data_IF_052905856679
#
_entry.id   IF_052905856679
#
_cell.length_a   1.000
_cell.length_b   1.000
_cell.length_c   1.000
_cell.angle_alpha   90.00
_cell.angle_beta   90.00
_cell.angle_gamma   90.00
#
_symmetry.space_group_name_H-M   'P 1'
#
loop_
_entity.id
_entity.type
_entity.pdbx_description
1 polymer ?
#
# COMPACT_ATOMS: atom_id res chain seq x y z
N UNK A 1 6.81 9.69 12.51
CA UNK A 1 4.89 9.35 11.74
C UNK A 1 5.38 7.85 11.70
N UNK A 2 4.48 6.91 11.96
CA UNK A 2 4.06 5.94 11.18
C UNK A 2 3.00 5.91 10.51
N UNK A 3 2.59 4.75 9.78
CA UNK A 3 1.67 4.50 8.51
C UNK A 3 1.99 3.31 8.67
N UNK A 4 -0.14 2.28 8.72
CA UNK A 4 -0.79 1.21 8.26
C UNK A 4 -1.40 1.11 6.84
N UNK A 5 -1.48 0.85 6.15
CA UNK A 5 -2.23 0.47 4.88
C UNK A 5 -2.91 -1.04 4.94
N UNK A 6 -4.52 -0.84 4.97
CA UNK A 6 -4.76 -1.88 4.69
C UNK A 6 -5.73 -1.85 3.34
N UNK A 7 -5.81 -2.55 2.21
CA UNK A 7 -6.11 -2.35 0.88
C UNK A 7 -7.02 -3.41 0.41
N UNK A 8 -8.58 -3.58 -0.03
CA UNK A 8 -9.46 -4.30 0.52
C UNK A 8 -9.71 -4.52 -0.93
N UNK A 9 -10.29 -5.21 -1.56
CA UNK A 9 -10.92 -6.18 -2.36
C UNK A 9 -12.45 -6.52 -2.19
N UNK A 10 -13.77 -5.45 -2.12
CA UNK A 10 -14.68 -5.52 -2.00
C UNK A 10 -15.49 -6.84 -2.55
N UNK A 11 -14.76 -7.03 -3.73
CA UNK A 11 -15.64 -8.43 -4.70
C UNK A 11 -14.66 -10.05 -4.30
N UNK A 12 -13.59 -9.93 -3.86
CA UNK A 12 -13.11 -11.26 -3.56
C UNK A 12 -12.63 -11.10 -1.99
N UNK A 13 -13.44 -10.08 -1.16
CA UNK A 13 -12.87 -9.98 0.06
C UNK A 13 -11.61 -10.26 0.71
N UNK A 14 -10.53 -10.20 -0.41
CA UNK A 14 -9.25 -10.20 -0.06
C UNK A 14 -8.70 -9.08 0.39
N UNK A 15 -7.62 -8.88 1.88
CA UNK A 15 -7.19 -8.01 1.89
C UNK A 15 -5.58 -7.81 2.33
N UNK A 16 -5.08 -7.18 1.93
CA UNK A 16 -3.71 -6.68 2.28
C UNK A 16 -3.44 -6.03 2.88
N UNK A 17 -2.62 -6.23 4.14
CA UNK A 17 -2.35 -5.38 5.18
C UNK A 17 -0.98 -5.16 5.45
N UNK A 18 0.08 -4.06 4.86
CA UNK A 18 0.84 -3.25 4.84
C UNK A 18 1.34 -2.30 6.26
N UNK A 19 2.40 -2.80 7.20
CA UNK A 19 2.70 -3.04 8.02
C UNK A 19 3.58 -1.49 8.13
N UNK A 20 3.55 -0.82 9.38
CA UNK A 20 4.44 0.42 9.50
C UNK A 20 5.91 0.02 9.52
N UNK A 21 6.32 -1.33 9.70
CA UNK A 21 7.78 -1.73 9.18
C UNK A 21 8.08 -1.81 7.65
N UNK A 22 7.02 -1.77 6.79
CA UNK A 22 6.78 -2.34 5.61
C UNK A 22 6.87 -1.18 4.90
N UNK A 23 6.53 -0.06 5.17
CA UNK A 23 6.69 1.28 4.34
C UNK A 23 7.22 2.31 4.58
N UNK A 24 8.20 2.75 3.47
CA UNK A 24 8.76 4.04 3.84
C UNK A 24 8.44 5.36 3.04
N UNK A 25 7.55 5.50 2.62
CA UNK A 25 6.88 6.33 2.12
C UNK A 25 5.52 6.58 1.40
N UNK A 26 4.92 7.29 1.85
CA UNK A 26 3.29 7.25 1.38
C UNK A 26 3.06 9.13 0.71
N UNK A 27 2.87 8.92 -0.74
CA UNK A 27 2.61 10.65 -1.12
C UNK A 27 1.31 10.48 -1.93
N UNK A 28 0.23 11.37 -1.36
CA UNK A 28 -1.04 11.79 -2.39
C UNK A 28 -0.81 12.92 -2.91
N UNK A 29 -2.01 12.93 -4.28
CA UNK A 29 -2.35 14.48 -4.17
C UNK A 29 -3.82 14.46 -4.60
N UNK A 30 -4.70 15.31 -4.65
CA UNK A 30 -6.48 15.28 -4.46
C UNK A 30 -5.92 16.61 -5.38
N UNK A 31 -5.90 16.69 -7.07
CA UNK A 31 -6.14 17.46 -7.79
C UNK A 31 -7.22 18.35 -8.28
N UNK A 32 -7.69 19.63 -7.79
CA UNK A 32 -8.78 20.30 -8.20
C UNK A 32 -8.43 20.52 -10.09
N UNK A 33 -9.77 20.03 -10.25
CA UNK A 33 -9.42 19.99 -12.25
C UNK A 33 -9.19 21.52 -12.25
N UNK A 34 -8.02 21.81 -13.04
CA UNK A 34 -7.75 23.29 -13.56
C UNK A 34 -8.97 23.50 -14.64
N UNK A 35 -9.49 25.27 -14.81
CA UNK A 35 -9.84 25.75 -15.88
C UNK A 35 -10.98 25.06 -16.47
N UNK A 36 -12.08 24.27 -16.15
CA UNK A 36 -13.14 24.20 -17.13
C UNK A 36 -14.46 24.24 -16.10
N UNK A 37 -15.62 25.01 -16.66
CA UNK A 37 -16.66 25.34 -15.52
C UNK A 37 -17.88 24.25 -15.55
N UNK A 38 -17.24 23.04 -14.98
CA UNK A 38 -17.95 21.92 -14.32
C UNK A 38 -17.33 21.57 -12.74
N UNK A 39 -17.53 23.17 -11.86
CA UNK A 39 -17.24 22.12 -10.33
C UNK A 39 -17.67 20.94 -10.30
N UNK A 40 -16.72 20.32 -9.77
CA UNK A 40 -16.91 18.92 -8.85
C UNK A 40 -16.44 17.56 -9.64
N UNK A 41 -16.77 17.80 -10.77
CA UNK A 41 -16.91 16.07 -11.52
C UNK A 41 -15.44 15.66 -11.70
N UNK A 42 -14.63 16.49 -11.62
CA UNK A 42 -13.13 16.05 -12.11
C UNK A 42 -11.72 15.97 -11.52
N UNK A 43 -12.34 16.14 -9.56
CA UNK A 43 -11.06 15.33 -8.95
C UNK A 43 -10.48 14.35 -9.76
N UNK A 44 -9.11 14.33 -9.73
CA UNK A 44 -8.35 13.34 -10.12
C UNK A 44 -7.52 12.48 -8.47
N UNK A 45 -7.63 11.94 -7.93
CA UNK A 45 -6.44 11.20 -6.87
C UNK A 45 -5.45 10.31 -6.70
N UNK A 46 -3.92 10.49 -7.14
CA UNK A 46 -2.96 9.68 -6.88
C UNK A 46 -2.55 9.86 -6.25
N UNK A 47 -2.06 8.52 -5.53
CA UNK A 47 -0.86 7.86 -4.76
C UNK A 47 0.06 7.27 -5.26
N UNK A 48 1.24 7.63 -4.08
CA UNK A 48 2.09 6.40 -4.31
C UNK A 48 2.65 6.14 -3.03
N UNK A 49 2.96 4.36 -3.05
CA UNK A 49 3.08 4.17 -1.65
C UNK A 49 4.51 3.37 -2.55
N UNK A 50 5.85 3.74 -1.61
CA UNK A 50 6.88 2.89 -1.81
C UNK A 50 7.02 1.85 -0.33
N UNK A 51 7.38 1.05 0.03
CA UNK A 51 7.66 0.27 0.47
C UNK A 51 8.71 -1.07 0.49
N UNK A 52 8.93 -1.40 1.88
CA UNK A 52 10.38 -2.66 1.32
C UNK A 52 9.91 -3.84 1.14
N UNK A 53 11.02 -4.83 0.44
CA UNK A 53 10.45 -6.12 0.33
C UNK A 53 11.78 -6.49 1.45
N UNK A 54 11.23 -7.18 2.43
CA UNK A 54 11.85 -7.94 3.45
C UNK A 54 12.34 -9.09 3.40
N UNK A 55 13.94 -9.49 3.63
CA UNK A 55 14.44 -10.46 3.56
C UNK A 55 15.17 -11.18 4.85
N UNK A 56 14.74 -12.95 5.32
CA UNK A 56 15.61 -13.57 6.61
C UNK A 56 16.84 -13.82 6.06
N UNK A 57 17.54 -13.41 5.21
CA UNK A 57 18.66 -14.36 4.84
C UNK A 57 19.95 -14.38 6.09
N UNK A 58 19.69 -13.68 7.60
CA UNK A 58 20.45 -13.86 8.52
C UNK A 58 19.95 -15.00 9.25
N UNK A 59 18.89 -15.38 9.53
CA UNK A 59 17.95 -16.43 10.27
C UNK A 59 18.51 -18.11 9.72
N UNK A 60 19.54 -17.73 9.21
CA UNK A 60 19.98 -19.21 8.59
C UNK A 60 21.31 -19.65 9.39
N UNK A 61 21.71 -18.83 10.15
CA UNK A 61 23.13 -19.17 10.27
C UNK A 61 23.02 -19.55 11.86
N UNK A 62 22.33 -18.61 12.92
CA UNK A 62 22.81 -19.15 14.25
C UNK A 62 21.56 -18.61 15.13
N UNK A 63 20.94 -20.14 15.45
CA UNK A 63 19.59 -19.75 16.88
C UNK A 63 19.03 -20.85 17.08
N UNK A 64 19.98 -21.72 17.63
CA UNK A 64 19.06 -23.14 18.71
C UNK A 64 18.22 -22.26 19.91
N UNK A 65 18.21 -21.13 19.78
CA UNK A 65 17.46 -20.84 20.82
C UNK A 65 15.62 -20.70 20.75
N UNK A 66 15.02 -21.37 20.76
CA UNK A 66 13.38 -21.23 20.24
C UNK A 66 12.20 -20.38 21.26
N UNK A 67 12.70 -19.21 21.32
CA UNK A 67 11.97 -18.15 22.06
C UNK A 67 11.46 -16.67 20.97
N UNK A 68 12.43 -16.28 19.97
CA UNK A 68 12.30 -15.24 19.29
C UNK A 68 12.25 -16.13 18.00
N UNK A 69 11.58 -16.85 17.38
CA UNK A 69 11.20 -17.32 16.14
C UNK A 69 10.07 -17.35 15.63
N UNK A 70 9.24 -17.00 16.52
CA UNK A 70 7.37 -16.86 15.98
C UNK A 70 7.13 -15.26 15.34
N UNK A 71 8.14 -14.26 15.83
CA UNK A 71 7.30 -13.12 15.55
C UNK A 71 8.14 -12.30 14.38
N UNK A 72 9.28 -12.46 13.76
CA UNK A 72 10.30 -12.54 13.00
C UNK A 72 9.58 -13.34 11.97
N UNK A 73 9.03 -14.28 11.60
CA UNK A 73 9.06 -15.45 10.92
C UNK A 73 7.67 -15.00 10.13
N UNK A 74 6.68 -15.13 11.47
CA UNK A 74 5.17 -14.33 10.64
C UNK A 74 5.35 -12.82 9.98
N UNK A 75 6.40 -11.84 10.06
CA UNK A 75 6.42 -10.74 9.21
C UNK A 75 7.12 -10.85 8.02
N UNK A 76 7.99 -11.69 8.09
CA UNK A 76 8.65 -11.74 6.70
C UNK A 76 7.45 -12.62 5.78
N UNK A 77 7.34 -13.69 6.12
CA UNK A 77 5.61 -14.42 5.39
C UNK A 77 4.55 -13.48 5.00
N UNK A 78 4.18 -12.67 5.86
CA UNK A 78 3.12 -11.26 5.77
C UNK A 78 3.80 -10.61 4.65
N UNK A 79 4.76 -10.32 4.70
CA UNK A 79 5.35 -9.05 3.59
C UNK A 79 5.69 -9.93 2.24
N UNK A 80 5.98 -10.96 2.32
CA UNK A 80 6.31 -12.36 0.72
C UNK A 80 4.92 -11.90 0.37
N UNK A 81 4.06 -12.51 0.89
CA UNK A 81 2.40 -13.03 0.83
C UNK A 81 2.00 -11.23 0.14
N UNK A 82 2.26 -10.11 1.23
CA UNK A 82 1.65 -8.35 0.87
C UNK A 82 2.11 -8.74 -0.70
N UNK A 83 3.84 -8.51 -1.02
CA UNK A 83 4.55 -8.16 -2.39
C UNK A 83 3.59 -9.18 -3.23
N UNK A 84 2.96 -10.63 -3.69
CA UNK A 84 2.25 -11.28 -4.25
C UNK A 84 1.51 -10.75 -4.44
N UNK A 85 0.69 -10.43 -3.22
CA UNK A 85 -0.78 -10.37 -3.27
C UNK A 85 -0.86 -8.83 -4.52
N UNK A 86 0.19 -7.66 -4.58
CA UNK A 86 0.29 -6.55 -4.90
C UNK A 86 0.58 -6.22 -6.64
N UNK A 87 1.58 -7.40 -6.66
CA UNK A 87 1.64 -7.84 -8.25
C UNK A 87 0.68 -8.40 -8.45
N UNK A 88 -0.23 -9.36 -8.34
CA UNK A 88 -1.66 -9.82 -8.75
C UNK A 88 -2.25 -8.67 -8.60
N UNK A 89 -2.37 -7.94 -8.01
CA UNK A 89 -2.95 -6.41 -8.34
C UNK A 89 -2.68 -5.76 -9.33
N UNK A 90 -1.54 -5.51 -9.57
CA UNK A 90 -0.74 -4.73 -10.64
C UNK A 90 -1.42 -5.36 -11.91
N UNK A 91 -1.16 -6.62 -11.87
CA UNK A 91 -1.46 -7.29 -13.20
C UNK A 91 -3.08 -7.63 -13.43
N UNK A 92 -3.79 -7.19 -12.63
CA UNK A 92 -5.36 -7.41 -13.13
C UNK A 92 -6.02 -6.33 -13.72
N UNK A 93 -4.91 -5.30 -14.70
CA UNK A 93 -5.65 -4.23 -15.22
C UNK A 93 -6.84 -4.50 -16.17
N UNK A 94 -7.94 -4.05 -16.46
CA UNK A 94 -8.88 -4.31 -17.25
C UNK A 94 -10.11 -4.92 -16.76
N UNK A 95 -9.67 -6.07 -15.12
CA UNK A 95 -10.79 -7.17 -14.82
C UNK A 95 -11.42 -5.82 -14.07
N UNK A 96 -12.99 -6.98 -13.80
CA UNK A 96 -13.41 -6.35 -12.67
C UNK A 96 -12.88 -6.27 -11.12
N UNK A 97 -11.79 -7.10 -10.66
CA UNK A 97 -11.17 -6.99 -9.92
C UNK A 97 -10.09 -5.62 -9.67
N UNK A 98 -9.85 -4.84 -10.59
CA UNK A 98 -9.00 -3.49 -10.58
C UNK A 98 -8.98 -2.61 -9.94
N UNK A 99 -10.08 -2.60 -9.44
CA UNK A 99 -10.71 -1.57 -8.30
C UNK A 99 -10.14 -2.13 -7.03
N UNK A 100 -9.70 -1.34 -5.83
CA UNK A 100 -9.55 -1.93 -4.22
C UNK A 100 -10.16 -0.45 -3.81
N UNK A 101 -10.63 -0.39 -2.41
CA UNK A 101 -10.48 0.53 -1.65
C UNK A 101 -8.96 0.43 -0.52
N UNK A 102 -8.31 1.81 -0.18
CA UNK A 102 -7.45 1.76 0.60
C UNK A 102 -7.63 2.51 1.80
N UNK A 103 -7.77 1.99 3.00
CA UNK A 103 -7.36 2.97 4.44
C UNK A 103 -5.95 3.18 4.75
N UNK A 104 -5.90 4.35 5.00
CA UNK A 104 -4.71 4.49 5.68
C UNK A 104 -4.75 5.04 7.09
N UNK A 105 -4.05 4.51 7.76
CA UNK A 105 -3.89 4.65 9.20
C UNK A 105 -2.67 5.55 9.39
N UNK A 106 -2.36 6.83 9.90
CA UNK A 106 -1.26 7.46 10.28
C UNK A 106 -1.42 7.85 11.86
N UNK A 107 -0.50 7.20 12.33
CA UNK A 107 -0.08 7.37 13.69
C UNK A 107 0.80 9.31 13.90
N UNK A 108 0.63 10.20 13.58
CA UNK A 108 0.98 11.71 14.39
C UNK A 108 1.98 11.61 15.21
N UNK A 109 2.21 10.91 16.58
CA UNK A 109 2.53 11.10 17.46
C UNK A 109 2.09 11.70 18.80
N UNK A 110 2.01 11.93 19.78
CA UNK A 110 1.41 12.22 20.87
C UNK A 110 -0.27 11.99 20.77
N UNK A 111 -0.71 10.88 20.60
CA UNK A 111 -1.93 10.78 20.70
C UNK A 111 -2.89 11.04 19.82
N UNK A 112 -2.52 11.70 18.38
CA UNK A 112 -2.53 12.30 17.27
C UNK A 112 -2.84 11.18 16.14
N UNK A 113 -4.25 10.72 15.71
CA UNK A 113 -4.08 9.56 14.69
C UNK A 113 -4.65 10.48 13.43
N UNK A 114 -4.72 10.00 12.66
CA UNK A 114 -5.48 10.24 11.40
C UNK A 114 -5.81 9.14 10.52
N UNK A 115 -7.20 8.94 9.82
CA UNK A 115 -7.86 7.55 9.50
C UNK A 115 -8.25 8.43 7.78
N UNK A 116 -7.61 7.97 6.88
CA UNK A 116 -7.81 7.96 5.46
C UNK A 116 -8.57 7.07 4.76
N UNK A 117 -9.79 7.28 4.15
CA UNK A 117 -10.31 6.23 2.74
C UNK A 117 -10.28 6.41 1.56
N UNK A 118 -9.20 6.21 0.69
CA UNK A 118 -9.40 6.12 -0.70
C UNK A 118 -10.35 5.12 -1.35
N UNK A 119 -11.31 5.54 -1.62
CA UNK A 119 -12.02 4.54 -2.68
C UNK A 119 -11.62 4.19 -4.34
N UNK A 120 -12.28 2.86 -4.36
CA UNK A 120 -11.89 2.47 -6.10
C UNK A 120 -10.85 3.01 -6.52
N UNK A 121 -9.27 2.58 -5.98
CA UNK A 121 -8.02 2.75 -6.29
C UNK A 121 -7.76 1.48 -7.56
N UNK A 122 -6.95 1.90 -8.57
CA UNK A 122 -6.45 1.34 -9.23
C UNK A 122 -4.70 0.92 -9.65
N UNK A 123 -4.33 0.26 -9.69
CA UNK A 123 -2.53 0.45 -10.42
C UNK A 123 -2.46 1.11 -11.23
N UNK A 124 -1.81 1.51 -11.61
CA UNK A 124 -1.61 2.22 -13.26
C UNK A 124 -0.38 2.36 -13.77
N UNK A 125 0.78 1.78 -12.31
CA UNK A 125 2.07 1.32 -12.36
C UNK A 125 2.65 0.91 -10.95
N UNK A 126 3.38 -0.23 -11.57
CA UNK A 126 4.33 -0.96 -10.64
C UNK A 126 5.51 -1.28 -10.79
N UNK A 127 6.35 -0.91 -9.68
CA UNK A 127 7.80 -1.61 -10.16
C UNK A 127 8.74 -1.75 -8.90
N UNK A 128 9.63 -2.68 -8.68
CA UNK A 128 10.51 -3.04 -8.08
C UNK A 128 12.24 -2.92 -8.15
N UNK A 129 12.71 -3.00 -7.15
CA UNK A 129 13.77 -2.98 -7.36
C UNK A 129 14.75 -3.66 -6.28
N UNK A 130 15.69 -4.80 -6.38
CA UNK A 130 16.15 -5.96 -5.61
C UNK A 130 17.59 -6.10 -5.90
N UNK A 131 18.30 -4.86 -5.09
CA UNK A 131 20.07 -4.79 -4.90
C UNK A 131 20.30 -5.93 -3.97
N UNK A 132 21.19 -6.75 -4.56
CA UNK A 132 21.92 -7.59 -3.55
C UNK A 132 23.25 -6.75 -3.18
N UNK A 133 23.99 -6.01 -3.79
CA UNK A 133 25.04 -5.04 -2.65
C UNK A 133 24.09 -4.03 -1.92
N UNK A 134 23.28 -3.33 -2.13
CA UNK A 134 22.55 -2.78 -1.11
C UNK A 134 22.00 -3.49 -0.08
N UNK A 135 21.98 -4.70 -0.66
CA UNK A 135 21.16 -5.37 0.62
C UNK A 135 19.35 -5.04 0.82
N UNK A 136 18.83 -4.35 -0.20
CA UNK A 136 17.52 -3.49 -0.12
C UNK A 136 16.80 -4.56 -0.89
N UNK A 137 15.33 -4.33 -1.06
CA UNK A 137 14.75 -4.62 -2.13
C UNK A 137 13.32 -3.59 -1.83
N UNK A 138 13.19 -2.83 -2.74
CA UNK A 138 12.23 -1.81 -2.20
C UNK A 138 11.21 -2.06 -3.89
N UNK A 139 9.43 -1.80 -3.53
CA UNK A 139 8.67 -1.75 -4.30
C UNK A 139 7.50 -0.49 -4.31
N UNK A 140 7.55 0.12 -5.31
CA UNK A 140 6.89 1.05 -5.62
C UNK A 140 5.53 0.73 -6.67
N UNK A 141 4.50 1.39 -5.77
CA UNK A 141 3.29 1.36 -6.25
C UNK A 141 2.83 2.48 -6.34
N UNK A 142 2.07 2.84 -7.75
CA UNK A 142 1.46 3.97 -8.21
C UNK A 142 -0.15 3.58 -8.69
N UNK A 143 -0.69 4.63 -7.84
CA UNK A 143 -2.46 4.28 -8.26
C UNK A 143 -3.04 5.38 -8.04
N UNK A 144 -3.93 5.06 -8.87
CA UNK A 144 -5.24 6.33 -9.40
C UNK A 144 -6.52 6.18 -8.64
N UNK A 145 -7.16 7.13 -8.59
CA UNK A 145 -8.82 6.46 -8.22
C UNK A 145 -9.69 6.69 -9.62
N UNK A 146 -10.61 5.92 -9.99
CA UNK A 146 -11.77 6.37 -11.16
C UNK A 146 -12.25 7.34 -10.76
N UNK A 147 -12.51 8.33 -12.20
CA UNK A 147 -12.96 9.50 -12.39
C UNK A 147 -14.20 10.06 -12.12
N UNK A 148 -15.23 8.76 -11.80
CA UNK A 148 -16.44 9.22 -11.72
C UNK A 148 -16.89 8.61 -10.08
N UNK A 149 -16.47 9.57 -9.06
CA UNK A 149 -16.92 9.00 -7.87
C UNK A 149 -17.32 9.98 -6.64
N UNK A 150 -18.61 10.02 -6.34
CA UNK A 150 -19.13 10.88 -5.40
C UNK A 150 -18.38 11.27 -4.23
N UNK A 151 -18.16 10.50 -3.16
CA UNK A 151 -17.03 9.95 -2.51
C UNK A 151 -15.47 9.77 -2.64
N UNK A 152 -14.87 10.99 -2.51
CA UNK A 152 -12.97 11.00 -3.42
C UNK A 152 -11.76 10.20 -2.18
N UNK A 153 -12.38 11.25 -0.99
CA UNK A 153 -11.55 10.72 0.33
C UNK A 153 -12.43 10.94 1.50
N UNK A 154 -12.42 9.83 2.51
CA UNK A 154 -13.69 9.85 3.63
C UNK A 154 -12.41 10.41 4.78
N UNK A 155 -12.57 11.04 5.56
CA UNK A 155 -11.63 11.95 6.66
C UNK A 155 -12.59 10.68 7.99
N UNK A 156 -11.93 10.22 8.85
CA UNK A 156 -12.55 9.70 10.22
C UNK A 156 -11.71 10.17 11.27
#
# INVERSE_FOLDING_TARGET
MKYRLRIRDEESKKEINVSEDEIIEVKYKIGLAEDTNLANSRSTVEMEITGKIISNLENTGNNLNSENKSVNDDLYERNKKNIIDLVEWAESYLQKSDYRNLEMFVDLGSNKKMDLKFTNMFVYKFSQEMSIEKGIGIFKLKLRQKFHQKNKLDIK
#
